data_IF_598777147900
#
_entry.id   IF_598777147900
#
_cell.length_a   1.000
_cell.length_b   1.000
_cell.length_c   1.000
_cell.angle_alpha   90.00
_cell.angle_beta   90.00
_cell.angle_gamma   90.00
#
_symmetry.space_group_name_H-M   'P 1'
#
loop_
_entity.id
_entity.type
_entity.pdbx_description
1 polymer ?
#
# COMPACT_ATOMS: atom_id res chain seq x y z
N UNK A 1 18.24 17.77 4.98
CA UNK A 1 16.38 17.22 5.25
C UNK A 1 17.17 16.12 4.86
N UNK A 2 17.37 15.11 4.86
CA UNK A 2 17.09 13.77 4.04
C UNK A 2 15.91 12.73 3.89
N UNK A 3 15.55 12.12 3.14
CA UNK A 3 14.59 11.18 3.07
C UNK A 3 15.13 9.80 3.05
N UNK A 4 14.90 8.80 3.68
CA UNK A 4 15.26 7.50 3.56
C UNK A 4 14.29 6.23 3.32
N UNK A 5 14.04 5.61 2.72
CA UNK A 5 13.35 4.10 2.58
C UNK A 5 14.43 2.98 2.77
N UNK A 6 13.64 2.77 4.09
CA UNK A 6 14.43 1.57 4.53
C UNK A 6 13.37 0.28 4.87
N UNK A 7 14.10 -1.21 3.93
CA UNK A 7 13.29 -2.02 3.79
C UNK A 7 13.56 -2.60 5.55
N UNK A 8 12.00 -3.01 5.79
CA UNK A 8 12.25 -3.68 7.21
C UNK A 8 11.34 -4.39 7.30
N UNK A 9 11.07 -5.80 8.44
CA UNK A 9 10.07 -6.55 8.29
C UNK A 9 8.77 -6.43 7.37
N UNK A 10 9.03 -6.61 6.30
CA UNK A 10 8.34 -6.82 4.87
C UNK A 10 7.59 -5.93 4.70
N UNK A 11 7.94 -4.34 5.03
CA UNK A 11 7.94 -3.12 4.77
C UNK A 11 8.92 -2.32 3.89
N UNK A 12 8.06 -0.72 3.36
CA UNK A 12 9.15 0.16 2.68
C UNK A 12 8.72 0.88 3.88
N UNK A 13 9.68 1.67 4.88
CA UNK A 13 9.30 2.53 6.42
C UNK A 13 10.04 3.61 5.07
N UNK A 14 9.67 4.99 5.14
CA UNK A 14 9.95 6.06 4.85
C UNK A 14 10.07 6.88 6.13
N UNK A 15 11.45 7.43 6.30
CA UNK A 15 12.19 8.27 7.22
C UNK A 15 12.39 9.53 6.78
N UNK A 16 12.50 10.58 7.61
CA UNK A 16 12.97 12.26 7.12
C UNK A 16 13.65 12.68 8.70
N UNK A 17 15.03 12.68 8.28
CA UNK A 17 15.37 13.14 9.26
C UNK A 17 15.64 12.43 10.59
N UNK A 18 15.77 10.64 10.30
CA UNK A 18 15.36 9.85 11.21
C UNK A 18 13.80 9.60 11.87
N UNK A 19 13.26 10.44 11.27
CA UNK A 19 11.55 10.23 12.15
C UNK A 19 10.66 9.99 11.01
N UNK A 20 10.31 8.46 11.70
CA UNK A 20 8.88 8.09 10.60
C UNK A 20 7.69 9.03 10.07
N UNK A 21 7.86 8.98 8.13
CA UNK A 21 6.91 9.51 7.97
C UNK A 21 5.65 8.54 7.83
N UNK A 22 5.97 7.46 7.29
CA UNK A 22 4.83 7.05 6.74
C UNK A 22 5.78 4.94 6.77
N UNK A 23 4.79 3.85 5.70
CA UNK A 23 5.55 3.00 5.54
C UNK A 23 4.38 2.65 4.22
N UNK A 24 4.88 1.66 3.24
CA UNK A 24 4.09 0.84 2.08
C UNK A 24 4.62 -0.17 2.54
N UNK A 25 3.39 -1.10 2.00
CA UNK A 25 3.04 -2.38 2.49
C UNK A 25 2.28 -3.33 1.34
N UNK A 26 2.55 -4.44 1.20
CA UNK A 26 2.18 -5.75 0.82
C UNK A 26 1.37 -6.80 1.04
N UNK A 27 0.42 -7.43 0.60
CA UNK A 27 0.21 -8.62 1.25
C UNK A 27 -0.87 -9.39 0.00
N UNK A 28 -1.51 -10.70 0.30
CA UNK A 28 -2.18 -11.78 -0.70
C UNK A 28 -3.20 -10.71 -1.13
N UNK A 29 -3.47 -9.83 -0.71
CA UNK A 29 -4.97 -8.75 -1.56
C UNK A 29 -4.52 -7.99 -2.20
N UNK A 30 -3.30 -7.05 -1.16
CA UNK A 30 -3.30 -6.00 -1.85
C UNK A 30 -2.18 -5.29 -1.69
N UNK A 31 -1.50 -3.79 -2.33
CA UNK A 31 -0.51 -3.24 -1.27
C UNK A 31 -1.34 -1.68 -0.65
N UNK A 32 -0.93 -1.32 0.55
CA UNK A 32 -1.19 -0.13 1.14
C UNK A 32 -0.10 0.41 1.58
N UNK A 33 -0.46 2.11 2.35
CA UNK A 33 0.06 2.83 3.41
C UNK A 33 -0.08 2.78 4.29
N UNK A 34 0.61 2.19 5.62
CA UNK A 34 0.63 2.37 6.79
C UNK A 34 2.01 2.55 7.16
N UNK A 35 2.10 3.52 8.72
CA UNK A 35 0.77 3.90 9.70
C UNK A 35 0.73 5.13 8.54
N UNK A 36 -0.69 6.22 9.50
CA UNK A 36 -1.04 7.24 8.91
C UNK A 36 -1.61 7.76 10.18
N UNK A 37 -0.71 9.01 10.69
CA UNK A 37 -1.06 9.97 11.74
C UNK A 37 -1.31 11.03 11.77
N UNK A 38 -2.72 11.74 12.86
CA UNK A 38 -2.63 12.58 12.61
C UNK A 38 -1.37 13.55 12.84
N UNK A 39 -2.22 15.66 12.56
CA UNK A 39 -1.12 16.13 12.96
C UNK A 39 -0.76 16.83 14.35
N UNK A 40 -1.29 16.00 15.35
CA UNK A 40 -0.85 15.75 16.72
C UNK A 40 -0.13 14.67 17.05
N UNK A 41 0.43 13.57 16.10
CA UNK A 41 0.84 12.44 16.24
C UNK A 41 0.18 11.37 16.42
N UNK A 42 -1.36 11.09 16.62
CA UNK A 42 -2.00 10.05 17.07
C UNK A 42 -2.08 9.58 15.61
N UNK A 43 -2.44 7.95 15.83
CA UNK A 43 -2.60 6.70 14.56
C UNK A 43 -3.47 6.64 14.12
N UNK A 44 -3.90 7.14 13.28
CA UNK A 44 -5.82 6.96 12.93
C UNK A 44 -5.82 5.33 11.93
N UNK A 45 -5.50 4.77 11.39
CA UNK A 45 -5.56 3.89 10.99
C UNK A 45 -5.16 2.34 11.66
N UNK A 46 -5.70 1.29 11.71
CA UNK A 46 -5.23 0.31 12.01
C UNK A 46 -4.94 -0.78 10.75
N UNK A 47 -4.18 -1.95 10.82
CA UNK A 47 -3.95 -2.70 10.19
C UNK A 47 -4.19 -3.81 10.53
N UNK A 48 -5.09 -4.49 9.81
CA UNK A 48 -5.18 -6.20 10.26
C UNK A 48 -6.37 -6.54 11.53
N UNK A 49 -6.85 -5.65 11.87
CA UNK A 49 -7.35 -5.83 13.38
C UNK A 49 -8.34 -6.90 13.54
N UNK A 50 -8.31 -7.55 14.56
CA UNK A 50 -8.86 -9.07 14.72
C UNK A 50 -10.41 -9.60 14.24
N UNK A 51 -10.58 -8.26 14.92
CA UNK A 51 -12.25 -8.53 13.89
C UNK A 51 -12.42 -8.05 12.69
N UNK A 52 -11.69 -7.47 12.02
CA UNK A 52 -11.71 -7.05 10.44
C UNK A 52 -10.38 -7.26 9.85
N UNK A 53 -9.88 -8.42 9.92
CA UNK A 53 -8.26 -8.59 9.18
C UNK A 53 -8.07 -8.16 7.67
N UNK A 54 -9.27 -7.87 7.29
CA UNK A 54 -8.93 -7.31 5.98
C UNK A 54 -8.86 -5.75 5.67
N UNK A 55 -9.01 -5.04 6.76
CA UNK A 55 -8.89 -3.68 6.87
C UNK A 55 -7.36 -3.71 6.92
N UNK A 56 -6.97 -2.48 6.02
CA UNK A 56 -5.46 -2.45 6.17
C UNK A 56 -5.16 -0.88 5.54
N UNK A 57 -4.77 -0.33 6.35
CA UNK A 57 -3.98 1.19 5.95
C UNK A 57 -4.65 2.00 4.58
N UNK A 58 -4.04 2.94 4.04
CA UNK A 58 -4.71 4.00 2.71
C UNK A 58 -4.34 2.86 1.39
N UNK A 59 -4.96 2.68 0.91
CA UNK A 59 -5.22 1.86 -0.67
C UNK A 59 -6.38 2.53 -1.62
N UNK A 60 -6.07 1.75 -2.63
CA UNK A 60 -7.18 1.97 -3.83
C UNK A 60 -8.73 0.84 -3.95
N UNK A 61 -9.60 1.16 -3.25
CA UNK A 61 -10.57 -0.08 -3.57
C UNK A 61 -10.87 0.03 -5.18
N UNK A 62 -11.54 -0.69 -5.66
CA UNK A 62 -12.11 -0.59 -7.10
C UNK A 62 -13.17 -1.35 -7.88
N UNK A 63 -13.74 -1.69 -8.04
CA UNK A 63 -15.04 -2.49 -8.96
C UNK A 63 -14.30 -2.77 -10.46
N UNK A 64 -13.98 -3.73 -11.16
CA UNK A 64 -13.12 -3.29 -12.04
C UNK A 64 -14.22 -4.64 -12.90
N UNK A 65 -14.72 -4.17 -13.85
CA UNK A 65 -15.53 -4.82 -15.13
C UNK A 65 -16.90 -6.00 -14.10
N UNK A 66 -17.04 -5.45 -13.26
CA UNK A 66 -18.20 -5.87 -12.13
C UNK A 66 -17.33 -7.26 -11.20
N UNK A 67 -16.07 -6.78 -10.79
CA UNK A 67 -15.71 -7.88 -10.30
C UNK A 67 -15.09 -6.89 -9.05
N UNK A 68 -16.19 -7.02 -7.64
CA UNK A 68 -15.45 -6.28 -6.23
C UNK A 68 -13.89 -7.02 -6.04
N UNK A 69 -12.91 -5.70 -6.00
CA UNK A 69 -11.56 -5.95 -5.29
C UNK A 69 -11.78 -5.24 -4.39
N UNK A 70 -12.71 -4.39 -3.61
CA UNK A 70 -12.85 -3.74 -2.16
C UNK A 70 -12.77 -4.97 -1.10
N UNK A 71 -13.65 -5.51 -1.53
CA UNK A 71 -14.08 -6.38 -0.33
C UNK A 71 -12.97 -7.50 0.34
N UNK A 72 -12.34 -8.10 -0.12
CA UNK A 72 -11.44 -8.80 0.08
C UNK A 72 -12.08 -10.44 0.63
N UNK A 73 -13.32 -10.74 -0.59
CA UNK A 73 -13.69 -11.88 -0.38
C UNK A 73 -14.64 -11.91 1.60
N UNK A 74 -15.07 -10.72 1.70
CA UNK A 74 -15.91 -10.78 3.14
C UNK A 74 -17.12 -10.80 2.49
N UNK A 75 -18.09 -11.48 3.32
CA UNK A 75 -19.82 -11.14 2.74
C UNK A 75 -19.79 -12.43 1.67
N UNK A 76 -18.91 -13.53 1.71
CA UNK A 76 -18.95 -14.92 0.57
C UNK A 76 -19.14 -14.52 -0.77
N UNK A 77 -18.30 -13.26 -0.66
CA UNK A 77 -18.45 -12.17 -2.19
C UNK A 77 -16.83 -13.16 -2.23
N UNK A 78 -16.71 -13.16 -4.34
CA UNK A 78 -14.97 -13.91 -4.54
C UNK A 78 -13.95 -12.68 -4.25
N UNK A 79 -12.77 -13.63 -4.10
CA UNK A 79 -11.74 -12.92 -3.35
C UNK A 79 -10.92 -12.57 -4.40
N UNK A 80 -11.17 -11.50 -5.14
CA UNK A 80 -10.29 -10.93 -6.58
C UNK A 80 -9.05 -10.41 -5.71
N UNK A 81 -8.10 -9.60 -6.26
CA UNK A 81 -7.17 -9.24 -5.90
C UNK A 81 -6.09 -8.45 -6.56
N UNK A 82 -5.60 -7.46 -5.89
CA UNK A 82 -4.32 -6.75 -6.39
C UNK A 82 -3.00 -7.62 -6.11
N UNK A 83 -2.32 -7.60 -7.08
CA UNK A 83 -1.25 -8.24 -7.22
C UNK A 83 0.58 -7.01 -7.37
N UNK A 84 1.61 -7.47 -6.75
CA UNK A 84 2.45 -6.68 -7.04
C UNK A 84 3.14 -7.29 -8.40
N UNK A 85 3.50 -6.75 -9.45
CA UNK A 85 4.26 -7.47 -10.72
C UNK A 85 5.18 -8.11 -10.23
N UNK A 86 6.21 -7.16 -9.72
CA UNK A 86 7.34 -7.60 -8.78
C UNK A 86 7.18 -7.80 -7.39
N UNK A 87 8.27 -8.51 -6.34
CA UNK A 87 8.44 -8.57 -5.44
C UNK A 87 8.43 -7.00 -4.36
N UNK A 88 7.97 -6.65 -3.42
CA UNK A 88 7.90 -5.70 -2.48
C UNK A 88 9.62 -4.57 -2.25
N UNK A 89 10.20 -5.80 -2.53
CA UNK A 89 11.48 -5.15 -1.76
C UNK A 89 12.47 -5.03 -3.31
N UNK A 90 11.68 -5.25 -4.44
CA UNK A 90 12.21 -5.20 -5.64
C UNK A 90 11.46 -3.60 -6.99
N UNK A 91 10.55 -2.90 -5.90
CA UNK A 91 10.12 -2.03 -6.71
C UNK A 91 11.21 -0.94 -6.84
N UNK A 92 10.37 0.07 -7.46
CA UNK A 92 11.38 1.11 -7.99
C UNK A 92 11.01 2.35 -6.74
N UNK A 93 11.96 2.74 -6.62
CA UNK A 93 12.08 3.68 -5.13
C UNK A 93 12.76 5.03 -5.10
N UNK A 94 12.64 5.81 -5.08
CA UNK A 94 13.89 7.33 -5.24
C UNK A 94 13.49 8.56 -3.80
N UNK A 95 14.83 8.46 -3.23
CA UNK A 95 14.65 9.69 -2.54
C UNK A 95 15.61 11.08 -3.31
N UNK A 96 14.69 12.03 -3.02
CA UNK A 96 14.98 13.80 -3.28
C UNK A 96 15.11 14.47 -1.85
N UNK A 97 15.13 15.87 -2.36
CA UNK A 97 15.18 17.16 -0.81
C UNK A 97 13.36 17.00 -0.28
N UNK A 98 13.15 16.63 -1.09
CA UNK A 98 11.39 17.10 -1.30
C UNK A 98 10.35 15.79 -0.93
N UNK A 99 11.02 14.52 -0.78
CA UNK A 99 10.40 13.11 -0.80
C UNK A 99 11.01 12.03 -1.18
N UNK A 100 10.25 10.90 -0.92
CA UNK A 100 10.27 9.44 -1.20
C UNK A 100 9.21 9.14 -1.89
N UNK A 101 10.17 8.44 -2.69
CA UNK A 101 8.92 8.30 -4.40
C UNK A 101 9.19 6.57 -4.25
N UNK A 102 8.22 6.16 -4.46
CA UNK A 102 8.03 4.51 -4.81
C UNK A 102 7.25 4.26 -5.75
N UNK A 103 7.83 3.64 -6.84
CA UNK A 103 7.28 2.98 -7.83
C UNK A 103 6.96 1.81 -8.36
N UNK A 104 5.90 1.47 -8.91
CA UNK A 104 5.64 -0.23 -9.40
C UNK A 104 4.34 -0.32 -10.24
N UNK A 105 4.17 -1.71 -10.46
CA UNK A 105 3.00 -2.13 -11.20
C UNK A 105 1.68 -3.15 -10.42
N UNK A 106 1.14 -3.03 -10.34
CA UNK A 106 -0.57 -3.69 -9.66
C UNK A 106 -1.25 -4.43 -10.61
N UNK A 107 -1.59 -5.95 -11.23
CA UNK A 107 -2.12 -6.41 -11.41
C UNK A 107 -2.91 -6.21 -10.70
N UNK A 108 -4.53 -6.52 -11.04
CA UNK A 108 -6.21 -6.27 -10.89
C UNK A 108 -6.70 -7.93 -11.21
N UNK A 109 -6.27 -8.61 -10.11
CA UNK A 109 -6.97 -10.28 -10.92
C UNK A 109 -8.19 -10.97 -10.08
N UNK A 110 -8.96 -11.33 -11.10
CA UNK A 110 -10.04 -11.93 -10.72
C UNK A 110 -9.94 -13.34 -9.80
N UNK A 111 -11.11 -13.43 -8.83
CA UNK A 111 -10.65 -15.19 -8.14
C UNK A 111 -9.97 -16.04 -9.03
N UNK A 112 -10.51 -16.48 -10.23
CA UNK A 112 -9.89 -16.94 -11.24
C UNK A 112 -8.64 -16.98 -11.82
N UNK A 113 -8.15 -15.56 -12.05
CA UNK A 113 -6.57 -15.17 -11.91
C UNK A 113 -6.98 -14.73 -13.62
N UNK A 114 -7.71 -13.88 -13.73
CA UNK A 114 -7.47 -13.73 -15.13
C UNK A 114 -7.45 -11.74 -14.80
N UNK A 115 -6.42 -11.60 -15.81
CA UNK A 115 -6.06 -10.29 -15.80
C UNK A 115 -7.51 -8.94 -16.43
N UNK A 116 -7.35 -8.07 -15.11
CA UNK A 116 -8.59 -7.39 -15.29
C UNK A 116 -8.59 -5.73 -15.39
N UNK A 117 -7.30 -5.48 -14.50
CA UNK A 117 -6.44 -4.24 -15.21
C UNK A 117 -5.30 -4.63 -14.67
N UNK A 118 -4.68 -3.36 -15.69
CA UNK A 118 -3.20 -3.29 -15.16
C UNK A 118 -3.25 -1.91 -14.61
N UNK A 119 -1.90 -1.47 -13.72
CA UNK A 119 -1.92 0.12 -12.65
C UNK A 119 -0.52 -0.12 -12.93
N UNK A 120 -0.09 1.23 -13.42
CA UNK A 120 1.64 2.04 -12.65
C UNK A 120 0.94 2.89 -11.76
N UNK A 121 1.24 2.13 -10.56
CA UNK A 121 0.91 3.38 -8.99
C UNK A 121 2.26 4.06 -8.72
N UNK A 122 2.26 5.41 -8.33
CA UNK A 122 3.14 5.97 -7.74
C UNK A 122 2.59 6.19 -6.51
N UNK A 123 3.59 6.50 -5.60
CA UNK A 123 3.44 6.90 -4.03
C UNK A 123 4.93 7.58 -3.49
N UNK A 124 3.99 8.72 -3.23
CA UNK A 124 4.83 9.84 -2.51
C UNK A 124 4.74 10.05 -1.08
N UNK A 125 5.93 10.11 -0.20
CA UNK A 125 5.48 10.25 1.08
C UNK A 125 6.62 11.79 1.30
N UNK A 126 6.07 13.02 1.83
CA UNK A 126 6.51 14.10 2.37
C UNK A 126 5.86 14.82 3.00
N UNK A 127 6.92 15.53 3.81
CA UNK A 127 6.70 15.98 5.21
C UNK A 127 5.75 17.48 5.19
N UNK A 128 4.75 17.82 5.61
CA UNK A 128 4.31 19.19 5.07
C UNK A 128 5.20 20.21 5.50
N UNK A 129 4.95 21.39 4.83
CA UNK A 129 5.74 22.61 4.85
C UNK A 129 6.27 23.03 6.09
#
# INVERSE_FOLDING_TARGET
MSYEIVHDNARLWVTRDGALLGGYAANKLRAYAFPFFSPNGALVLQEAPPDHPHHQGIWAGLDVDGHDLWNAGSFDVPRNRQELVVPLREIETACSETGARLTHEVRWVSVDGADLLRERREVVFRAAP
#
